data_IF_766416609992
#
_entry.id   IF_766416609992
#
_cell.length_a   1.000
_cell.length_b   1.000
_cell.length_c   1.000
_cell.angle_alpha   90.00
_cell.angle_beta   90.00
_cell.angle_gamma   90.00
#
_symmetry.space_group_name_H-M   'P 1'
#
loop_
_entity.id
_entity.type
_entity.pdbx_description
1 polymer ?
#
# COMPACT_ATOMS: atom_id res chain seq x y z
N UNK A 1 5.06 29.54 17.48
CA UNK A 1 3.84 30.01 18.05
C UNK A 1 2.82 30.14 17.39
N UNK A 2 2.51 29.16 16.43
CA UNK A 2 1.33 28.91 15.14
C UNK A 2 0.16 27.78 15.48
N UNK A 3 0.50 26.82 16.37
CA UNK A 3 -0.45 25.84 16.16
C UNK A 3 -1.28 25.96 17.11
N UNK A 4 -2.28 25.66 15.33
CA UNK A 4 -3.73 25.41 16.09
C UNK A 4 -4.33 23.81 16.37
N UNK A 5 -4.87 24.53 17.63
CA UNK A 5 -5.58 23.13 18.79
C UNK A 5 -7.22 23.74 18.11
N UNK A 6 -7.64 22.18 17.58
CA UNK A 6 -9.12 22.13 17.18
C UNK A 6 -9.61 20.62 18.20
N UNK A 7 -11.01 21.42 18.54
CA UNK A 7 -11.45 20.17 19.10
C UNK A 7 -13.08 20.02 17.96
N UNK A 8 -13.06 18.43 17.87
CA UNK A 8 -14.01 18.61 16.92
C UNK A 8 -15.12 17.37 17.15
N UNK A 9 -16.62 17.48 17.22
CA UNK A 9 -17.55 16.53 17.84
C UNK A 9 -17.19 15.26 16.70
N UNK A 10 -17.21 13.90 16.96
CA UNK A 10 -17.33 12.74 16.37
C UNK A 10 -18.71 12.95 15.46
N UNK A 11 -18.38 13.22 14.07
CA UNK A 11 -19.20 13.28 13.04
C UNK A 11 -19.38 11.66 11.90
N UNK A 12 -20.53 11.36 11.88
CA UNK A 12 -20.76 9.86 10.87
C UNK A 12 -19.66 11.10 9.44
N UNK A 13 -19.06 9.64 8.49
CA UNK A 13 -18.13 10.16 7.54
C UNK A 13 -19.23 10.39 6.28
N UNK A 14 -19.45 11.27 5.32
CA UNK A 14 -20.68 11.29 4.22
C UNK A 14 -20.22 10.17 3.54
N UNK A 15 -21.21 9.89 3.54
CA UNK A 15 -21.09 8.61 2.21
C UNK A 15 -20.69 8.92 1.00
N UNK A 16 -20.55 10.36 0.84
CA UNK A 16 -20.41 10.67 -0.84
C UNK A 16 -19.10 11.65 -0.43
N UNK A 17 -18.02 11.32 -1.72
CA UNK A 17 -16.81 12.37 -2.24
C UNK A 17 -16.91 13.20 -3.41
N UNK A 18 -16.99 14.86 -3.11
CA UNK A 18 -17.12 15.77 -4.44
C UNK A 18 -15.61 16.19 -4.56
N UNK A 19 -15.73 16.10 -5.79
CA UNK A 19 -14.19 16.44 -6.46
C UNK A 19 -14.96 17.58 -7.83
N UNK A 20 -14.02 18.90 -7.11
CA UNK A 20 -14.50 20.18 -8.51
C UNK A 20 -13.27 19.98 -9.46
N UNK A 21 -14.25 20.44 -10.64
CA UNK A 21 -13.10 19.87 -11.74
C UNK A 21 -13.64 21.50 -12.55
N UNK A 22 -13.17 21.82 -13.83
CA UNK A 22 -12.82 22.92 -14.57
C UNK A 22 -14.42 23.17 -14.95
N UNK A 23 -15.81 23.51 -14.89
CA UNK A 23 -17.14 23.60 -15.33
C UNK A 23 -17.75 22.41 -14.58
N UNK A 24 -17.55 22.00 -13.59
CA UNK A 24 -18.85 21.52 -12.59
C UNK A 24 -18.19 20.88 -11.37
N UNK A 25 -18.73 19.41 -10.91
CA UNK A 25 -18.12 18.69 -9.62
C UNK A 25 -18.39 17.03 -10.45
N UNK A 26 -17.69 16.30 -9.85
CA UNK A 26 -17.82 14.81 -9.84
C UNK A 26 -18.03 14.40 -8.47
N UNK A 27 -19.38 13.41 -8.55
CA UNK A 27 -19.69 12.98 -7.20
C UNK A 27 -19.33 11.39 -7.11
N UNK A 28 -18.91 10.42 -6.32
CA UNK A 28 -18.63 9.16 -6.07
C UNK A 28 -19.40 8.95 -4.51
N UNK A 29 -19.04 7.73 -4.33
CA UNK A 29 -19.33 7.20 -2.80
C UNK A 29 -17.70 7.10 -2.66
N UNK A 30 -17.83 7.00 -1.35
CA UNK A 30 -16.38 7.06 -0.51
C UNK A 30 -15.63 5.34 -0.36
N UNK A 31 -14.95 5.45 -0.88
CA UNK A 31 -14.18 4.03 -0.47
C UNK A 31 -13.77 3.98 0.63
N UNK A 32 -14.61 2.85 1.55
CA UNK A 32 -14.80 2.38 2.49
C UNK A 32 -14.57 0.99 2.67
N UNK A 33 -14.86 0.73 1.93
CA UNK A 33 -14.52 -1.48 1.44
C UNK A 33 -12.87 -1.31 2.41
N UNK A 34 -12.38 -2.26 3.12
CA UNK A 34 -10.62 -2.24 3.20
C UNK A 34 -10.06 -3.46 2.23
N UNK A 35 -10.89 -4.48 2.38
CA UNK A 35 -10.10 -5.94 1.85
C UNK A 35 -11.62 -6.88 1.00
N UNK A 36 -11.69 -7.35 0.04
CA UNK A 36 -12.51 -8.43 -0.39
C UNK A 36 -11.93 -9.83 -0.36
N UNK A 37 -10.37 -10.14 0.17
CA UNK A 37 -10.21 -11.21 0.39
C UNK A 37 -8.81 -11.60 0.86
N UNK A 38 -8.26 -11.90 1.60
CA UNK A 38 -6.69 -12.19 2.39
C UNK A 38 -6.02 -13.57 1.52
N UNK A 39 -5.78 -13.40 0.32
CA UNK A 39 -5.39 -14.26 -0.17
C UNK A 39 -3.66 -14.54 -0.14
N UNK A 40 -3.34 -15.54 0.17
CA UNK A 40 -1.96 -16.09 0.55
C UNK A 40 -1.22 -16.66 -1.30
N UNK A 41 -0.52 -15.73 -1.77
CA UNK A 41 -0.36 -16.35 -3.47
C UNK A 41 0.97 -16.99 -3.61
N UNK A 42 1.63 -16.62 -2.90
CA UNK A 42 3.29 -17.05 -2.74
C UNK A 42 3.13 -18.77 -1.99
N UNK A 43 4.27 -19.33 -2.36
CA UNK A 43 4.82 -20.44 -1.18
C UNK A 43 4.94 -20.45 0.20
N UNK A 44 5.69 -18.88 0.90
CA UNK A 44 5.50 -18.68 1.75
C UNK A 44 4.57 -18.07 2.59
N UNK A 45 3.59 -18.35 3.42
CA UNK A 45 2.77 -17.58 4.02
C UNK A 45 3.41 -16.58 5.33
N UNK A 46 2.94 -15.27 5.50
CA UNK A 46 3.13 -14.49 6.44
C UNK A 46 3.05 -14.42 7.82
N UNK A 47 4.20 -14.45 8.63
CA UNK A 47 3.80 -14.94 9.98
C UNK A 47 2.84 -13.73 10.47
N UNK A 48 2.53 -13.98 11.75
CA UNK A 48 1.73 -13.61 12.44
C UNK A 48 2.00 -12.21 12.96
N UNK A 49 2.97 -11.68 12.68
CA UNK A 49 3.29 -10.30 13.15
C UNK A 49 4.00 -9.69 11.62
N UNK A 50 4.38 -10.20 10.77
CA UNK A 50 3.83 -9.33 8.98
C UNK A 50 2.31 -9.14 8.99
N UNK A 51 1.38 -10.34 9.25
CA UNK A 51 0.16 -10.05 8.83
C UNK A 51 -0.59 -8.99 9.77
N UNK A 52 -0.11 -8.39 10.88
CA UNK A 52 -0.81 -7.50 11.68
C UNK A 52 -0.42 -6.24 10.94
N UNK A 53 1.05 -6.43 10.62
CA UNK A 53 1.91 -5.36 9.76
C UNK A 53 1.47 -5.18 8.45
N UNK A 54 0.95 -5.91 7.55
CA UNK A 54 0.47 -5.85 5.92
C UNK A 54 -1.10 -4.91 6.67
N UNK A 55 -1.74 -6.08 7.23
CA UNK A 55 -3.23 -4.94 7.28
C UNK A 55 -2.60 -3.58 7.95
N UNK A 56 -2.19 -3.13 8.82
CA UNK A 56 -1.69 -2.23 8.80
C UNK A 56 -1.57 -1.37 7.83
N UNK A 57 -0.45 -1.75 7.00
CA UNK A 57 0.00 -1.35 5.93
C UNK A 57 -0.63 -0.82 4.95
N UNK A 58 -1.76 -1.60 4.66
CA UNK A 58 -2.90 -1.33 3.77
C UNK A 58 -4.07 -0.22 4.49
N UNK A 59 -3.98 -0.31 4.90
CA UNK A 59 -4.77 0.46 5.91
C UNK A 59 -4.55 2.05 5.26
N UNK A 60 -3.04 2.05 5.40
CA UNK A 60 -2.41 3.72 5.61
C UNK A 60 -2.59 3.76 3.79
N UNK A 61 -1.98 2.69 3.00
CA UNK A 61 -1.55 2.93 1.62
C UNK A 61 -3.26 3.44 1.10
N UNK A 62 -4.19 2.66 1.72
CA UNK A 62 -5.50 3.49 1.15
C UNK A 62 -5.72 5.17 1.15
N UNK A 63 -4.87 5.71 2.15
CA UNK A 63 -4.96 7.64 2.92
C UNK A 63 -4.02 7.85 1.85
N UNK A 64 -3.05 7.19 0.92
CA UNK A 64 -1.57 8.40 0.47
C UNK A 64 -2.59 8.20 -1.00
N UNK A 65 -1.47 9.16 -1.85
CA UNK A 65 -1.86 9.46 -3.32
C UNK A 65 -1.41 8.48 -3.97
N UNK A 66 -1.55 8.11 -4.95
CA UNK A 66 -1.68 7.21 -5.85
C UNK A 66 -0.64 7.73 -7.23
N UNK A 67 0.32 6.83 -7.27
CA UNK A 67 0.75 5.80 -7.19
C UNK A 67 1.40 5.47 -5.86
N UNK A 68 1.04 4.84 -4.79
CA UNK A 68 1.70 4.55 -3.69
C UNK A 68 1.76 3.29 -2.98
N UNK A 69 3.47 3.27 -1.77
CA UNK A 69 3.67 2.65 -1.72
C UNK A 69 4.24 2.89 0.18
N UNK A 70 3.68 2.14 1.12
CA UNK A 70 3.82 2.05 2.60
C UNK A 70 4.74 1.00 3.00
N UNK A 71 5.55 1.10 3.69
CA UNK A 71 6.53 0.02 4.11
C UNK A 71 6.14 0.25 5.75
N UNK A 72 5.85 -0.78 6.63
CA UNK A 72 5.36 -0.73 7.69
C UNK A 72 6.11 -1.89 8.47
N UNK A 73 5.97 -1.64 10.02
CA UNK A 73 6.42 -2.48 11.10
C UNK A 73 6.48 -1.92 12.16
N UNK A 74 5.94 -2.76 12.93
CA UNK A 74 5.71 -2.94 14.21
C UNK A 74 4.53 -1.53 14.54
N UNK A 75 3.46 -2.02 13.58
CA UNK A 75 2.39 -0.93 13.32
C UNK A 75 2.51 0.37 13.12
N UNK A 76 3.89 0.57 12.62
CA UNK A 76 3.88 2.56 11.97
C UNK A 76 4.53 2.16 11.07
N UNK A 77 4.21 2.91 10.12
CA UNK A 77 4.74 3.43 8.56
C UNK A 77 6.18 3.74 8.92
N UNK A 78 7.01 3.20 8.19
CA UNK A 78 8.57 3.25 8.69
C UNK A 78 9.28 4.63 6.90
N UNK A 79 8.29 4.05 6.26
CA UNK A 79 8.19 4.78 5.03
C UNK A 79 7.31 4.90 3.65
N UNK A 80 7.07 5.98 3.42
CA UNK A 80 6.16 6.77 2.39
C UNK A 80 6.32 6.83 0.95
N UNK A 81 6.50 6.40 -0.17
CA UNK A 81 6.27 7.12 -1.34
C UNK A 81 4.77 7.27 -2.08
N UNK A 82 4.74 8.50 -2.35
CA UNK A 82 3.36 9.00 -2.40
C UNK A 82 3.37 9.79 -3.90
N UNK A 83 2.42 9.49 -4.86
CA UNK A 83 2.09 10.43 -5.85
C UNK A 83 3.07 10.26 -6.99
N UNK A 84 3.59 9.52 -7.19
CA UNK A 84 4.48 9.06 -8.50
C UNK A 84 3.92 8.62 -9.72
N UNK A 85 4.24 8.90 -10.59
CA UNK A 85 3.73 8.34 -12.10
C UNK A 85 3.97 6.84 -12.09
N UNK A 86 5.39 6.40 -11.74
CA UNK A 86 5.52 5.22 -11.79
C UNK A 86 5.86 4.56 -10.22
N UNK A 87 5.51 3.13 -9.79
CA UNK A 87 5.26 2.25 -8.94
C UNK A 87 6.85 2.04 -8.08
N UNK A 88 7.42 1.71 -9.30
CA UNK A 88 8.85 1.28 -8.87
C UNK A 88 9.75 2.77 -8.23
N UNK A 89 9.56 4.12 -8.91
CA UNK A 89 9.74 5.21 -8.06
C UNK A 89 8.95 5.50 -6.66
N UNK A 90 7.76 5.16 -6.29
CA UNK A 90 6.78 5.31 -5.32
C UNK A 90 7.71 4.20 -4.28
N UNK A 91 8.39 2.73 -4.85
CA UNK A 91 9.00 2.15 -4.00
C UNK A 91 10.41 2.65 -3.67
N UNK A 92 10.97 3.06 -4.40
CA UNK A 92 12.27 3.60 -4.07
C UNK A 92 12.11 5.07 -3.60
N UNK A 93 11.37 5.74 -3.28
CA UNK A 93 11.01 6.70 -2.00
C UNK A 93 10.35 6.14 -0.92
N UNK A 94 9.68 5.25 -0.82
CA UNK A 94 9.24 4.52 0.85
C UNK A 94 10.68 4.20 1.41
N UNK A 95 11.68 3.53 -0.06
CA UNK A 95 13.05 2.65 0.62
C UNK A 95 13.40 3.61 1.32
N UNK A 96 14.39 4.39 0.78
CA UNK A 96 15.01 5.32 1.02
C UNK A 96 14.63 6.07 2.28
N UNK A 97 12.97 6.62 2.32
CA UNK A 97 12.60 7.15 3.68
C UNK A 97 12.75 6.45 4.68
N UNK A 98 12.36 5.27 4.80
CA UNK A 98 12.53 3.54 5.78
C UNK A 98 14.25 3.93 6.05
N UNK A 99 14.95 3.82 5.21
CA UNK A 99 16.51 3.85 5.95
C UNK A 99 16.52 2.15 5.99
N UNK A 100 17.57 2.43 7.17
CA UNK A 100 17.52 0.65 8.08
C UNK A 100 16.04 0.42 8.55
N UNK A 101 15.23 0.88 8.57
CA UNK A 101 13.78 0.59 9.19
C UNK A 101 13.41 -0.36 7.70
N UNK A 102 14.18 -0.21 6.81
CA UNK A 102 13.45 -1.12 5.46
C UNK A 102 13.26 -2.37 5.84
N UNK A 103 14.68 -2.95 6.80
CA UNK A 103 14.82 -4.30 7.30
C UNK A 103 13.86 -4.62 8.25
N UNK A 104 13.25 -5.72 7.53
CA UNK A 104 12.26 -6.46 8.49
C UNK A 104 10.84 -6.25 8.40
N UNK A 105 10.64 -5.08 7.72
CA UNK A 105 9.26 -4.07 7.27
C UNK A 105 7.76 -5.30 6.07
N UNK A 106 7.15 -5.03 6.20
CA UNK A 106 6.47 -5.63 5.33
C UNK A 106 5.76 -3.69 4.39
N UNK A 107 5.71 -4.67 2.94
CA UNK A 107 5.11 -3.25 1.76
C UNK A 107 3.47 -3.51 1.44
N UNK A 108 3.02 -2.44 1.70
CA UNK A 108 1.45 -2.32 0.79
C UNK A 108 1.44 -1.58 -0.16
N UNK A 109 1.08 -1.63 -1.28
CA UNK A 109 0.69 -1.24 -2.38
C UNK A 109 -0.73 -0.71 -2.63
N UNK A 110 -1.07 0.45 -2.79
CA UNK A 110 -2.50 0.96 -3.62
C UNK A 110 -2.99 0.02 -4.42
N UNK A 111 -2.36 -0.02 -5.53
CA UNK A 111 -2.47 -1.30 -6.78
C UNK A 111 -2.05 -2.03 -6.84
N UNK A 112 -2.58 -2.92 -8.28
CA UNK A 112 -1.12 -4.46 -8.49
C UNK A 112 0.39 -3.74 -9.04
N UNK A 113 1.38 -4.69 -8.79
CA UNK A 113 2.52 -4.77 -9.37
C UNK A 113 2.20 -4.94 -11.23
N UNK A 114 3.03 -4.40 -11.85
CA UNK A 114 2.83 -3.93 -13.43
C UNK A 114 3.87 -5.06 -13.82
N UNK A 115 5.14 -4.85 -12.76
CA UNK A 115 6.53 -5.18 -13.25
C UNK A 115 7.18 -6.45 -12.03
N UNK A 116 8.10 -6.90 -12.40
CA UNK A 116 8.54 -7.04 -10.84
C UNK A 116 9.59 -6.56 -10.09
N UNK A 117 10.27 -5.43 -10.93
CA UNK A 117 11.04 -4.45 -10.23
C UNK A 117 10.92 -4.10 -9.30
N UNK A 118 9.67 -3.41 -8.51
CA UNK A 118 9.06 -3.06 -7.47
C UNK A 118 9.90 -4.17 -6.47
N UNK A 119 9.18 -5.76 -6.64
CA UNK A 119 9.36 -6.33 -5.94
C UNK A 119 10.94 -6.67 -5.71
N UNK A 120 11.60 -6.49 -6.82
CA UNK A 120 13.27 -7.04 -6.14
C UNK A 120 13.97 -5.77 -5.88
N UNK A 121 13.40 -4.62 -6.23
CA UNK A 121 13.92 -3.43 -5.07
C UNK A 121 13.58 -3.36 -3.44
N UNK A 122 12.11 -4.03 -3.37
CA UNK A 122 11.42 -3.79 -1.92
C UNK A 122 12.51 -5.63 -1.08
N UNK A 123 12.85 -6.69 -1.70
CA UNK A 123 13.62 -7.81 -1.31
C UNK A 123 15.07 -7.31 -0.74
N UNK A 124 15.68 -6.64 -2.13
CA UNK A 124 17.41 -5.81 -1.51
C UNK A 124 17.11 -4.81 -0.46
N UNK A 125 15.60 -4.32 -0.14
CA UNK A 125 15.78 -3.20 0.70
C UNK A 125 15.38 -3.84 1.92
N UNK A 126 15.21 -5.42 2.26
CA UNK A 126 15.02 -6.15 3.32
C UNK A 126 13.56 -6.51 3.37
N UNK A 127 12.85 -5.72 2.82
CA UNK A 127 10.86 -6.70 3.05
C UNK A 127 11.04 -7.54 2.98
N UNK A 128 9.91 -8.08 4.02
CA UNK A 128 9.40 -9.61 3.97
C UNK A 128 8.60 -10.24 3.41
N UNK A 129 7.70 -9.17 3.67
CA UNK A 129 5.94 -9.35 2.95
C UNK A 129 5.35 -8.56 2.29
N UNK A 130 4.36 -8.29 1.57
CA UNK A 130 4.36 -7.78 0.41
C UNK A 130 2.57 -7.86 0.41
N UNK A 131 1.50 -6.75 0.68
CA UNK A 131 0.10 -6.44 0.31
C UNK A 131 -0.34 -5.59 -0.91
N UNK A 132 -1.27 -6.72 -1.58
CA UNK A 132 -1.65 -5.32 -2.71
C UNK A 132 -2.67 -6.46 -3.52
N UNK A 133 -3.76 -5.78 -4.42
CA UNK A 133 -5.21 -6.00 -4.92
C UNK A 133 -4.67 -7.27 -5.70
N UNK A 134 -3.63 -7.72 -6.44
CA UNK A 134 -4.29 -8.82 -7.85
C UNK A 134 -4.77 -8.27 -8.82
N UNK A 135 -4.89 -8.76 -9.78
CA UNK A 135 -5.28 -8.47 -10.90
C UNK A 135 -4.32 -7.91 -12.32
N UNK A 136 -3.61 -8.59 -12.18
CA UNK A 136 -2.34 -7.72 -12.93
C UNK A 136 -2.17 -9.01 -14.22
N UNK A 137 -2.30 -8.72 -15.24
CA UNK A 137 -1.93 -9.77 -16.66
C UNK A 137 -0.34 -10.21 -16.22
N UNK A 138 0.46 -9.76 -15.29
CA UNK A 138 1.25 -10.53 -15.32
C UNK A 138 1.72 -11.09 -13.51
N UNK A 139 0.55 -10.90 -12.61
CA UNK A 139 0.98 -11.45 -11.40
C UNK A 139 1.08 -12.53 -11.21
N UNK A 140 1.21 -13.51 -12.41
CA UNK A 140 2.32 -14.64 -12.29
C UNK A 140 3.54 -14.63 -12.11
N UNK A 141 4.26 -13.77 -13.07
CA UNK A 141 6.14 -13.24 -13.10
C UNK A 141 6.14 -12.46 -11.75
N UNK A 142 5.19 -11.25 -11.14
CA UNK A 142 5.56 -10.97 -9.74
C UNK A 142 5.75 -12.00 -8.55
N UNK A 143 4.48 -12.88 -8.59
CA UNK A 143 4.53 -14.03 -7.97
C UNK A 143 5.84 -14.63 -7.93
N UNK A 144 6.28 -15.30 -8.75
CA UNK A 144 7.23 -16.02 -9.34
C UNK A 144 8.68 -15.06 -8.70
N UNK A 145 8.86 -13.98 -9.00
CA UNK A 145 10.16 -12.98 -8.35
C UNK A 145 9.39 -12.81 -6.89
N UNK A 146 8.41 -12.85 -6.14
CA UNK A 146 8.41 -12.96 -4.50
C UNK A 146 8.65 -14.12 -3.84
N UNK A 147 8.33 -15.36 -4.51
CA UNK A 147 8.97 -16.61 -4.56
C UNK A 147 10.28 -16.94 -4.11
N UNK A 148 10.76 -16.50 -5.29
CA UNK A 148 12.00 -16.49 -5.84
C UNK A 148 13.00 -16.04 -4.87
N UNK A 149 13.07 -15.03 -4.03
CA UNK A 149 13.19 -13.82 -3.57
C UNK A 149 12.77 -14.02 -1.86
N UNK A 150 11.89 -15.39 -1.77
CA UNK A 150 11.40 -15.47 -0.09
C UNK A 150 10.48 -14.61 0.71
N UNK A 151 10.16 -14.07 0.11
CA UNK A 151 8.74 -13.09 -0.06
C UNK A 151 7.00 -13.87 0.90
N UNK A 152 7.11 -13.31 1.50
CA UNK A 152 5.45 -13.18 1.14
C UNK A 152 4.72 -12.87 0.57
N UNK A 153 3.50 -12.93 -0.04
CA UNK A 153 2.46 -12.24 -0.84
C UNK A 153 1.42 -12.53 -0.63
N UNK A 154 0.17 -11.19 -0.12
CA UNK A 154 -1.32 -11.29 -0.21
C UNK A 154 -1.66 -10.41 -1.28
N UNK A 155 -3.09 -11.20 -1.74
CA UNK A 155 -4.00 -10.26 -2.38
C UNK A 155 -5.12 -9.71 -2.04
N UNK A 156 -5.58 -8.83 -2.18
CA UNK A 156 -6.83 -8.13 -1.24
C UNK A 156 -7.84 -8.14 -2.05
N UNK A 157 -8.16 -8.20 -3.64
CA UNK A 157 -8.87 -8.50 -4.64
C UNK A 157 -9.64 -7.09 -4.37
N UNK A 158 -8.91 -5.64 -4.09
CA UNK A 158 -9.57 -4.16 -3.77
C UNK A 158 -8.31 -3.57 -4.49
N UNK A 159 -8.73 -2.51 -5.04
CA UNK A 159 -7.95 -1.11 -5.59
C UNK A 159 -7.73 -0.01 -4.63
N UNK A 160 -7.17 0.65 -4.13
CA UNK A 160 -7.33 2.00 -2.74
C UNK A 160 -6.53 3.28 -3.98
N UNK A 161 -7.19 3.17 -5.06
CA UNK A 161 -6.65 4.47 -5.50
C UNK A 161 -7.16 6.03 -5.47
N UNK A 162 -6.38 6.96 -5.16
CA UNK A 162 -6.02 8.19 -4.86
C UNK A 162 -5.56 9.37 -4.93
N UNK A 163 -5.99 10.14 -6.39
CA UNK A 163 -5.90 11.48 -6.87
C UNK A 163 -5.78 12.37 -5.84
#
# INVERSE_FOLDING_TARGET
PNLRVLEVKPSPEPDLEFKQISGGILVQERDRKLLAERRVVTKRAPTDKEWVDLLFGWRVVKHVKSNAIVLARDRQAVGVGAGQMSRVDSTEIAVRKAGERAKGSVMASDAFFPFTDAIELAARAGVTAIIQPGGSVRDKEVIEAADRLGLAMVFTGVRHFRH
#
